data_IF_063963995318
#
_entry.id   IF_063963995318
#
_cell.length_a   1.000
_cell.length_b   1.000
_cell.length_c   1.000
_cell.angle_alpha   90.00
_cell.angle_beta   90.00
_cell.angle_gamma   90.00
#
_symmetry.space_group_name_H-M   'P 1'
#
loop_
_entity.id
_entity.type
_entity.pdbx_description
1 polymer ?
#
# COMPACT_ATOMS: atom_id res chain seq x y z
N UNK A 1 8.37 -24.18 -14.91
CA UNK A 1 8.39 -23.44 -16.58
C UNK A 1 6.87 -24.09 -17.13
N UNK A 2 7.24 -25.37 -17.63
CA UNK A 2 6.24 -25.87 -18.25
C UNK A 2 5.44 -26.64 -17.21
N UNK A 3 5.57 -27.16 -16.16
CA UNK A 3 4.61 -27.63 -14.91
C UNK A 3 3.58 -26.77 -14.71
N UNK A 4 4.46 -25.64 -13.88
CA UNK A 4 3.86 -24.49 -13.38
C UNK A 4 2.43 -23.90 -14.60
N UNK A 5 2.85 -23.92 -16.14
CA UNK A 5 1.84 -23.68 -16.64
C UNK A 5 0.68 -24.70 -17.07
N UNK A 6 0.81 -26.10 -16.63
CA UNK A 6 -0.24 -27.08 -16.51
C UNK A 6 -0.69 -26.80 -15.59
N UNK A 7 -0.76 -26.63 -14.34
CA UNK A 7 -1.42 -26.34 -13.13
C UNK A 7 -2.10 -24.60 -12.88
N UNK A 8 -1.80 -23.94 -14.04
CA UNK A 8 -2.67 -22.51 -14.06
C UNK A 8 -3.69 -23.19 -15.06
N UNK A 9 -3.40 -24.29 -15.96
CA UNK A 9 -4.18 -24.59 -16.76
C UNK A 9 -5.43 -25.15 -16.39
N UNK A 10 -5.38 -25.70 -15.23
CA UNK A 10 -6.40 -26.24 -14.56
C UNK A 10 -7.41 -25.45 -13.93
N UNK A 11 -7.09 -24.46 -13.57
CA UNK A 11 -7.46 -23.56 -12.29
C UNK A 11 -8.11 -22.56 -13.16
N UNK A 12 -7.11 -21.82 -14.75
CA UNK A 12 -8.50 -21.25 -14.97
C UNK A 12 -9.51 -21.92 -16.32
N UNK A 13 -9.55 -22.89 -16.29
CA UNK A 13 -11.03 -23.49 -16.62
C UNK A 13 -11.90 -23.37 -16.02
N UNK A 14 -12.11 -23.28 -14.82
CA UNK A 14 -13.08 -23.16 -13.80
C UNK A 14 -13.67 -21.62 -12.79
N UNK A 15 -12.42 -21.16 -12.72
CA UNK A 15 -12.56 -19.88 -11.95
C UNK A 15 -12.12 -18.45 -12.61
N UNK A 16 -11.33 -18.74 -13.72
CA UNK A 16 -10.74 -17.72 -14.05
C UNK A 16 -9.33 -17.24 -13.46
N UNK A 17 -8.40 -16.98 -14.10
CA UNK A 17 -7.03 -16.23 -13.08
C UNK A 17 -6.81 -14.68 -13.35
N UNK A 18 -6.74 -13.79 -12.47
CA UNK A 18 -6.15 -12.97 -12.45
C UNK A 18 -4.74 -12.79 -12.01
N UNK A 19 -4.02 -12.27 -12.64
CA UNK A 19 -2.66 -12.04 -12.35
C UNK A 19 -1.37 -10.75 -12.65
N UNK A 20 -1.13 -10.27 -11.63
CA UNK A 20 -0.47 -9.23 -11.92
C UNK A 20 1.30 -9.08 -12.29
N UNK A 21 1.80 -8.84 -13.14
CA UNK A 21 3.33 -8.84 -13.00
C UNK A 21 3.70 -7.59 -13.90
N UNK A 22 4.87 -8.05 -14.64
CA UNK A 22 6.05 -6.92 -15.47
C UNK A 22 5.73 -7.79 -17.02
N UNK A 23 5.57 -6.89 -18.01
CA UNK A 23 5.54 -7.23 -19.23
C UNK A 23 6.55 -6.49 -20.42
N UNK A 24 7.78 -7.14 -21.02
CA UNK A 24 8.72 -5.90 -21.99
C UNK A 24 7.90 -5.48 -23.24
N UNK A 25 7.45 -4.66 -23.68
CA UNK A 25 7.06 -4.24 -25.14
C UNK A 25 8.27 -4.50 -25.85
N UNK A 26 8.01 -4.34 -27.11
CA UNK A 26 8.62 -4.98 -27.92
C UNK A 26 9.80 -4.00 -28.61
N UNK A 27 9.39 -2.72 -27.75
CA UNK A 27 10.63 -1.58 -27.64
C UNK A 27 11.63 -1.60 -26.79
N UNK A 28 11.71 -2.91 -26.08
CA UNK A 28 12.25 -3.59 -24.99
C UNK A 28 11.83 -2.50 -23.87
N UNK A 29 10.60 -2.18 -23.27
CA UNK A 29 10.06 -0.99 -22.17
C UNK A 29 9.35 -1.78 -21.52
N UNK A 30 9.67 -1.80 -19.98
CA UNK A 30 8.65 -2.72 -19.25
C UNK A 30 7.83 -2.08 -18.31
N UNK A 31 6.67 -2.55 -18.51
CA UNK A 31 5.50 -1.80 -17.95
C UNK A 31 4.27 -3.11 -16.99
N UNK A 32 3.69 -2.53 -16.23
CA UNK A 32 3.14 -3.62 -15.22
C UNK A 32 1.92 -3.43 -16.35
N UNK A 33 1.29 -5.31 -15.93
CA UNK A 33 -0.12 -5.86 -16.69
C UNK A 33 -0.58 -6.50 -15.68
N UNK A 34 -1.99 -6.58 -15.94
CA UNK A 34 -2.95 -7.52 -15.29
C UNK A 34 -3.56 -8.58 -16.57
N UNK A 35 -3.18 -9.75 -16.43
CA UNK A 35 -3.56 -11.07 -17.67
C UNK A 35 -4.98 -10.93 -16.66
N UNK A 36 -6.29 -11.72 -17.35
CA UNK A 36 -7.49 -12.08 -17.26
C UNK A 36 -7.39 -13.19 -18.06
N UNK A 37 -7.56 -14.26 -17.73
CA UNK A 37 -7.59 -15.65 -18.60
C UNK A 37 -8.58 -16.67 -18.30
N UNK A 38 -10.07 -16.85 -19.10
CA UNK A 38 -10.99 -17.64 -18.84
C UNK A 38 -10.56 -18.76 -20.08
N UNK A 39 -10.78 -19.78 -19.62
CA UNK A 39 -11.27 -21.00 -21.13
C UNK A 39 -12.62 -20.66 -20.86
N UNK A 40 -13.12 -21.16 -22.34
CA UNK A 40 -14.58 -21.44 -22.82
C UNK A 40 -14.88 -22.46 -23.48
N UNK A 41 -15.29 -23.58 -23.32
CA UNK A 41 -15.45 -24.30 -24.37
C UNK A 41 -16.60 -23.84 -25.81
N UNK A 42 -16.38 -24.12 -27.11
CA UNK A 42 -17.31 -23.84 -28.07
C UNK A 42 -17.23 -25.25 -29.30
N UNK A 43 -18.40 -25.65 -28.91
CA UNK A 43 -18.33 -26.88 -29.73
C UNK A 43 -17.33 -28.21 -29.49
N UNK A 44 -16.62 -28.38 -28.58
CA UNK A 44 -15.95 -29.37 -27.82
C UNK A 44 -14.46 -28.80 -28.26
N UNK A 45 -14.25 -27.35 -29.18
CA UNK A 45 -13.19 -26.39 -28.75
C UNK A 45 -13.02 -25.79 -27.57
N UNK A 46 -11.70 -25.90 -26.61
CA UNK A 46 -11.22 -25.50 -26.01
C UNK A 46 -10.32 -24.30 -26.22
N UNK A 47 -11.55 -22.91 -26.16
CA UNK A 47 -11.09 -21.49 -26.28
C UNK A 47 -10.04 -21.15 -25.31
N UNK A 48 -8.86 -20.53 -25.14
CA UNK A 48 -8.45 -19.65 -24.13
C UNK A 48 -8.41 -18.11 -24.52
N UNK A 49 -9.51 -17.54 -23.85
CA UNK A 49 -9.39 -15.73 -24.00
C UNK A 49 -8.37 -15.15 -22.88
N UNK A 50 -7.51 -14.38 -23.23
CA UNK A 50 -6.49 -13.29 -22.70
C UNK A 50 -6.68 -12.32 -22.67
N UNK A 51 -7.76 -11.40 -21.69
CA UNK A 51 -7.37 -10.35 -21.45
C UNK A 51 -6.28 -9.61 -20.87
N UNK A 52 -5.34 -8.78 -21.56
CA UNK A 52 -4.31 -8.29 -21.13
C UNK A 52 -4.59 -6.68 -21.12
N UNK A 53 -4.20 -5.76 -19.77
CA UNK A 53 -4.19 -4.91 -19.23
C UNK A 53 -3.51 -3.99 -18.95
N UNK A 54 -3.09 -2.68 -18.98
CA UNK A 54 -1.84 -2.26 -18.71
C UNK A 54 -2.35 -1.49 -18.04
N UNK A 55 -1.81 -1.65 -16.31
CA UNK A 55 -1.66 -0.99 -15.07
C UNK A 55 -0.93 0.30 -14.62
N UNK A 56 -0.52 0.63 -15.31
CA UNK A 56 0.37 1.53 -15.02
C UNK A 56 0.12 3.07 -14.53
N UNK A 57 -1.55 3.32 -15.36
CA UNK A 57 -1.97 4.60 -14.52
C UNK A 57 -2.81 4.25 -12.87
N UNK A 58 -3.21 3.09 -12.81
CA UNK A 58 -3.73 2.45 -11.76
C UNK A 58 -2.44 2.20 -10.34
N UNK A 59 -1.47 1.92 -10.76
CA UNK A 59 -0.36 1.78 -10.14
C UNK A 59 -0.10 3.43 -9.46
N UNK A 60 -0.15 4.14 -10.44
CA UNK A 60 0.64 5.42 -10.47
C UNK A 60 -0.28 6.18 -9.59
N UNK A 61 -1.86 5.97 -9.12
CA UNK A 61 -2.70 6.29 -8.79
C UNK A 61 -2.64 6.02 -7.04
N UNK A 62 -2.68 4.95 -7.38
CA UNK A 62 -2.28 4.23 -6.07
C UNK A 62 -1.28 4.65 -5.24
N UNK A 63 0.01 5.06 -5.68
CA UNK A 63 0.72 5.73 -4.77
C UNK A 63 0.70 6.79 -4.77
N UNK A 64 -0.15 7.86 -5.58
CA UNK A 64 -0.73 8.88 -5.05
C UNK A 64 -1.19 9.04 -4.02
N UNK A 65 -2.35 8.38 -4.32
CA UNK A 65 -3.26 8.43 -2.58
C UNK A 65 -2.76 7.57 -1.74
N UNK A 66 -1.34 6.77 -2.00
CA UNK A 66 -0.82 6.56 -0.67
C UNK A 66 0.22 7.61 -0.28
N UNK A 67 0.59 8.34 -0.89
CA UNK A 67 1.41 9.52 -0.64
C UNK A 67 0.90 10.67 -0.27
N UNK A 68 -0.32 10.64 -0.65
CA UNK A 68 -1.18 12.11 0.02
C UNK A 68 -1.83 11.49 1.24
N UNK A 69 -1.82 10.32 1.74
CA UNK A 69 -1.86 10.14 3.10
C UNK A 69 -1.03 9.67 4.50
N UNK A 70 0.44 8.94 3.54
CA UNK A 70 0.67 8.56 4.29
C UNK A 70 2.43 8.83 4.25
N UNK A 71 3.15 9.05 5.11
CA UNK A 71 4.53 9.49 5.67
C UNK A 71 5.56 7.93 4.63
N UNK A 72 6.43 8.34 3.60
CA UNK A 72 7.01 7.67 2.86
C UNK A 72 7.99 7.03 3.42
N UNK A 73 9.01 7.62 4.60
CA UNK A 73 9.81 7.09 5.30
C UNK A 73 9.31 5.85 6.47
N UNK A 74 8.07 5.96 6.88
CA UNK A 74 7.56 5.31 8.13
C UNK A 74 6.23 4.42 8.24
N UNK A 75 6.09 4.75 7.07
CA UNK A 75 4.71 4.45 6.76
C UNK A 75 2.96 4.74 7.39
N UNK A 76 3.11 4.98 8.55
CA UNK A 76 2.37 5.79 9.76
C UNK A 76 1.24 7.30 8.65
N UNK A 77 0.84 7.29 8.78
CA UNK A 77 -0.58 8.63 8.25
C UNK A 77 0.45 10.13 8.51
N UNK A 78 0.46 10.80 7.22
CA UNK A 78 0.80 12.36 7.58
C UNK A 78 -0.15 13.11 8.06
N UNK A 79 0.38 14.45 8.00
CA UNK A 79 -0.66 15.68 8.60
C UNK A 79 -2.15 15.64 7.95
N UNK A 80 -2.13 15.20 6.46
CA UNK A 80 -3.22 15.53 5.79
C UNK A 80 -4.19 14.44 5.94
N UNK A 81 -3.68 13.21 6.29
CA UNK A 81 -4.74 12.02 6.51
C UNK A 81 -5.48 12.28 7.78
N UNK A 82 -4.65 12.91 9.01
CA UNK A 82 -4.96 13.16 10.10
C UNK A 82 -5.90 14.38 10.40
N UNK A 83 -5.91 15.56 9.62
CA UNK A 83 -6.88 16.45 9.58
C UNK A 83 -8.06 16.52 8.90
N UNK A 84 -7.96 15.53 7.53
CA UNK A 84 -8.95 15.21 7.03
C UNK A 84 -9.88 14.08 7.61
N UNK A 85 -9.51 13.22 8.49
CA UNK A 85 -10.12 12.28 9.33
C UNK A 85 -10.75 12.63 10.73
N UNK A 86 -9.84 13.48 11.30
CA UNK A 86 -10.45 14.89 12.39
C UNK A 86 -11.51 15.40 11.94
N UNK A 87 -11.82 16.27 10.75
CA UNK A 87 -12.62 17.10 10.13
C UNK A 87 -13.74 16.29 10.07
N UNK A 88 -14.00 14.87 9.63
CA UNK A 88 -15.01 14.09 9.47
C UNK A 88 -15.47 13.03 10.67
N UNK A 89 -14.58 13.40 11.88
CA UNK A 89 -15.20 12.75 13.20
C UNK A 89 -15.64 13.68 14.58
N UNK A 90 -15.56 14.66 13.97
CA UNK A 90 -15.42 15.94 14.79
C UNK A 90 -16.90 16.18 15.35
N UNK A 91 -17.88 16.40 13.78
CA UNK A 91 -18.77 17.03 14.13
C UNK A 91 -20.03 15.48 14.90
N UNK A 92 -19.48 14.77 13.93
CA UNK A 92 -20.17 13.28 14.53
C UNK A 92 -20.00 13.12 15.99
N UNK A 93 -18.66 13.23 16.74
CA UNK A 93 -18.62 12.56 17.77
C UNK A 93 -19.06 14.10 18.77
N UNK A 94 -19.26 15.31 18.50
CA UNK A 94 -20.01 16.03 19.09
C UNK A 94 -21.31 15.85 19.71
N UNK A 95 -22.30 15.46 18.41
CA UNK A 95 -23.54 15.05 18.41
C UNK A 95 -23.81 13.89 19.36
N UNK A 96 -22.78 12.66 19.43
CA UNK A 96 -22.51 11.62 20.12
C UNK A 96 -22.07 11.59 21.17
N UNK A 97 -21.49 13.04 21.77
CA UNK A 97 -20.62 12.88 22.70
C UNK A 97 -19.50 12.14 23.44
N UNK A 98 -19.29 11.92 22.17
CA UNK A 98 -17.62 11.19 21.56
C UNK A 98 -16.53 11.75 22.33
N UNK A 99 -15.93 11.44 23.65
CA UNK A 99 -14.46 11.88 23.48
C UNK A 99 -13.75 11.32 23.14
N UNK A 100 -12.15 12.25 22.68
CA UNK A 100 -11.47 11.74 21.90
C UNK A 100 -9.99 12.18 23.07
N UNK A 101 -9.05 11.34 22.45
CA UNK A 101 -7.51 11.67 23.33
C UNK A 101 -6.53 11.67 22.32
N UNK A 102 -5.59 12.79 22.73
CA UNK A 102 -4.18 13.03 21.86
C UNK A 102 -3.15 12.68 22.35
N UNK A 103 -2.34 11.84 21.94
CA UNK A 103 -0.93 11.99 22.63
C UNK A 103 0.08 12.24 21.82
N UNK A 104 1.48 13.35 22.01
CA UNK A 104 2.66 13.77 21.74
C UNK A 104 3.75 12.83 22.54
N UNK A 105 4.32 12.44 21.78
CA UNK A 105 5.59 11.85 22.44
C UNK A 105 6.77 12.21 21.34
N UNK A 106 8.42 12.21 22.20
CA UNK A 106 9.21 12.65 21.59
C UNK A 106 10.21 11.78 21.48
N UNK A 107 10.88 11.38 20.58
CA UNK A 107 12.11 10.52 20.77
C UNK A 107 13.33 10.90 21.19
N UNK A 108 13.65 10.66 22.87
CA UNK A 108 14.58 11.10 23.09
C UNK A 108 16.35 11.05 22.82
N UNK A 109 17.21 11.49 22.89
CA UNK A 109 18.33 11.87 22.24
C UNK A 109 18.11 11.63 20.66
N UNK A 110 16.94 11.97 19.64
CA UNK A 110 16.68 11.61 18.30
C UNK A 110 18.12 12.89 17.31
N UNK A 111 18.34 13.48 17.92
CA UNK A 111 19.16 14.88 17.23
C UNK A 111 20.84 13.97 17.77
N UNK A 112 20.87 13.61 18.78
CA UNK A 112 22.24 13.01 18.58
C UNK A 112 22.92 11.65 18.04
N UNK A 113 21.66 11.01 17.80
CA UNK A 113 21.64 9.35 16.83
C UNK A 113 22.59 10.09 15.54
N UNK A 114 21.53 10.84 14.87
CA UNK A 114 21.75 11.87 13.27
C UNK A 114 23.41 12.41 13.82
N UNK A 115 23.55 12.87 14.85
CA UNK A 115 24.69 13.91 14.55
C UNK A 115 25.76 12.93 14.52
N UNK A 116 25.87 11.69 15.60
CA UNK A 116 26.96 10.86 15.41
C UNK A 116 26.84 9.46 14.68
N UNK A 117 25.65 9.46 13.77
CA UNK A 117 25.41 8.16 12.97
C UNK A 117 24.50 8.25 12.05
N UNK A 118 24.48 9.53 11.21
CA UNK A 118 24.08 10.00 10.51
C UNK A 118 22.68 10.11 10.06
N UNK A 119 22.12 10.81 9.04
CA UNK A 119 21.11 10.65 8.89
C UNK A 119 20.17 9.38 8.69
N UNK A 120 20.73 8.47 7.76
CA UNK A 120 19.97 7.28 7.49
C UNK A 120 19.77 6.08 8.86
N UNK A 121 20.59 6.21 9.96
CA UNK A 121 20.63 6.06 11.30
C UNK A 121 19.13 6.59 11.50
N UNK A 122 18.86 7.72 11.85
CA UNK A 122 18.17 8.56 12.14
C UNK A 122 16.80 8.13 11.71
N UNK A 123 16.54 7.75 10.02
CA UNK A 123 15.64 7.29 9.28
C UNK A 123 15.24 6.05 9.84
N UNK A 124 16.02 4.62 10.24
CA UNK A 124 16.26 3.01 11.06
C UNK A 124 15.26 3.64 11.84
N UNK A 125 16.18 4.78 12.77
CA UNK A 125 15.03 4.37 14.17
C UNK A 125 13.59 5.22 14.17
N UNK A 126 13.82 6.08 13.11
CA UNK A 126 11.64 6.47 12.91
C UNK A 126 10.99 5.44 11.92
N UNK A 127 11.72 4.46 11.33
CA UNK A 127 11.00 3.30 11.34
C UNK A 127 10.70 2.47 12.15
N UNK A 128 11.40 1.83 13.17
CA UNK A 128 11.04 1.28 14.30
C UNK A 128 10.69 1.72 15.13
N UNK A 129 10.41 3.20 15.25
CA UNK A 129 9.75 3.85 16.27
C UNK A 129 7.97 3.70 15.92
N UNK A 130 7.62 4.09 14.58
CA UNK A 130 6.83 3.63 13.53
C UNK A 130 6.15 2.12 14.31
N UNK A 131 7.23 1.05 13.64
CA UNK A 131 6.30 -0.10 13.71
C UNK A 131 5.84 -0.74 15.05
N UNK A 132 7.23 -0.04 16.13
CA UNK A 132 6.49 -0.19 17.38
C UNK A 132 5.08 0.06 17.38
N UNK A 133 4.83 1.76 17.32
CA UNK A 133 4.07 2.18 17.73
C UNK A 133 2.53 1.51 16.70
N UNK A 134 2.38 1.01 15.54
CA UNK A 134 1.57 0.49 14.97
C UNK A 134 0.88 -1.33 15.63
N UNK A 135 2.06 -1.64 16.09
CA UNK A 135 1.89 -2.71 17.02
C UNK A 135 1.85 -2.55 18.50
N UNK A 136 1.40 -1.10 18.96
CA UNK A 136 0.67 -1.51 20.17
C UNK A 136 -0.67 -0.83 20.27
N UNK A 137 -0.97 0.36 19.39
CA UNK A 137 -2.16 0.91 18.93
C UNK A 137 -3.53 0.02 18.70
N UNK A 138 -4.84 0.08 18.59
CA UNK A 138 -5.85 -0.46 18.55
C UNK A 138 -5.87 -0.26 16.68
N UNK A 139 -6.31 -0.77 16.22
CA UNK A 139 -6.90 -0.43 14.41
C UNK A 139 -7.68 0.60 14.63
N UNK A 140 -8.50 0.97 15.16
CA UNK A 140 -9.04 2.64 14.95
C UNK A 140 -8.55 3.56 15.70
N UNK A 141 -7.31 3.22 16.23
CA UNK A 141 -6.61 4.96 16.19
C UNK A 141 -5.48 4.95 15.50
N UNK A 142 -5.24 6.11 15.20
CA UNK A 142 -4.31 6.73 14.03
C UNK A 142 -3.05 7.37 15.00
N UNK A 143 -2.31 7.25 14.35
CA UNK A 143 -0.60 7.37 14.23
C UNK A 143 -0.17 8.46 13.47
N UNK A 144 0.30 9.53 14.10
CA UNK A 144 0.35 10.57 12.98
C UNK A 144 2.70 10.72 13.64
N UNK A 145 3.12 10.88 12.71
CA UNK A 145 4.91 11.57 12.38
C UNK A 145 4.69 12.98 12.52
N UNK A 146 5.04 13.89 13.24
CA UNK A 146 5.57 15.37 13.53
C UNK A 146 6.65 16.14 13.19
N UNK A 147 7.84 14.93 13.21
CA UNK A 147 8.81 15.30 12.53
C UNK A 147 9.09 15.95 11.52
N UNK A 148 9.92 17.41 11.16
CA UNK A 148 10.24 17.32 9.77
C UNK A 148 12.08 17.08 9.64
N UNK A 149 12.26 16.92 8.22
CA UNK A 149 13.54 16.79 8.20
C UNK A 149 14.08 18.14 7.95
#
# INVERSE_FOLDING_TARGET
MMSEYKGQMEVSASTGIISEGIHVAKDGTDFPFEVSSRSIDIKGELIRIHIIRHITEREQAEKIRYLVNYDALTGISNRGFIMRQFERTIEPARRSKLMFSAMLFDVDKFKTINDIHGHNSGDGVLRKVAERLQAVVRKADITRKTWRR
#
